data_IF_615791129574
#
_entry.id   IF_615791129574
#
_cell.length_a   1.000
_cell.length_b   1.000
_cell.length_c   1.000
_cell.angle_alpha   90.00
_cell.angle_beta   90.00
_cell.angle_gamma   90.00
#
_symmetry.space_group_name_H-M   'P 1'
#
loop_
_entity.id
_entity.type
_entity.pdbx_description
1 polymer ?
#
# COMPACT_ATOMS: atom_id res chain seq x y z
N UNK A 1 2.59 7.79 62.38
CA UNK A 1 1.69 8.39 61.32
C UNK A 1 2.20 7.87 59.87
N UNK A 2 1.80 7.02 59.13
CA UNK A 2 2.48 6.74 57.53
C UNK A 2 3.25 7.64 56.87
N UNK A 3 4.40 7.56 56.46
CA UNK A 3 4.91 8.19 55.22
C UNK A 3 3.91 8.48 54.37
N UNK A 4 3.07 7.82 53.65
CA UNK A 4 1.87 7.79 53.07
C UNK A 4 0.64 9.03 53.50
N UNK A 5 0.39 8.78 54.18
CA UNK A 5 -0.35 9.93 54.87
C UNK A 5 0.34 11.40 55.22
N UNK A 6 1.62 11.37 55.13
CA UNK A 6 2.21 12.86 55.07
C UNK A 6 2.06 13.23 53.71
N UNK A 7 2.69 12.24 52.79
CA UNK A 7 3.10 12.61 51.27
C UNK A 7 1.48 13.27 51.32
N UNK A 8 0.32 12.36 51.16
CA UNK A 8 -0.61 12.61 50.82
C UNK A 8 -1.76 14.18 51.14
N UNK A 9 -1.40 14.71 52.70
CA UNK A 9 -1.42 15.95 53.16
C UNK A 9 -0.76 16.98 52.16
N UNK A 10 1.19 16.67 52.25
CA UNK A 10 1.73 17.44 51.31
C UNK A 10 0.59 17.81 50.10
N UNK A 11 0.41 16.92 49.23
CA UNK A 11 -0.23 17.27 47.75
C UNK A 11 -1.37 18.09 48.07
N UNK A 12 -2.20 17.49 49.16
CA UNK A 12 -3.27 18.35 49.08
C UNK A 12 -3.28 19.47 49.70
N UNK A 13 -2.45 20.41 50.53
CA UNK A 13 -2.33 21.69 50.66
C UNK A 13 -1.47 22.49 49.92
N UNK A 14 -0.87 21.41 48.77
CA UNK A 14 -0.14 22.34 47.60
C UNK A 14 -0.81 21.96 46.53
N UNK A 15 -2.21 22.26 46.46
CA UNK A 15 -3.02 21.34 45.15
C UNK A 15 -2.90 22.20 43.87
N UNK A 16 -2.95 23.30 43.61
CA UNK A 16 -2.30 24.02 42.40
C UNK A 16 -0.77 23.44 41.90
N UNK A 17 0.27 22.93 42.86
CA UNK A 17 1.25 23.16 41.75
C UNK A 17 1.28 21.50 41.79
N UNK A 18 0.82 20.76 42.63
CA UNK A 18 0.62 19.18 42.48
C UNK A 18 -0.18 18.88 41.14
N UNK A 19 -1.37 19.91 41.06
CA UNK A 19 -2.46 19.67 39.84
C UNK A 19 -1.90 20.00 38.57
N UNK A 20 -1.28 20.87 38.36
CA UNK A 20 -0.07 21.24 37.42
C UNK A 20 0.94 20.12 37.04
N UNK A 21 1.67 20.12 38.27
CA UNK A 21 2.88 18.47 37.78
C UNK A 21 1.88 17.49 36.87
N UNK A 22 0.91 16.87 37.59
CA UNK A 22 0.14 15.89 37.58
C UNK A 22 -0.76 15.95 35.76
N UNK A 23 -1.21 17.04 35.64
CA UNK A 23 -1.69 17.38 34.26
C UNK A 23 -0.11 17.46 33.37
N UNK A 24 0.63 18.24 33.85
CA UNK A 24 1.66 17.98 32.37
C UNK A 24 2.39 16.21 32.16
N UNK A 25 2.03 15.50 33.56
CA UNK A 25 2.62 14.38 32.78
C UNK A 25 1.25 13.33 32.38
N UNK A 26 0.73 13.68 32.96
CA UNK A 26 -0.55 12.87 31.61
C UNK A 26 -0.61 13.25 30.60
N UNK A 27 -0.31 14.63 30.15
CA UNK A 27 -0.41 15.16 29.01
C UNK A 27 0.54 14.70 28.16
N UNK A 28 1.98 14.69 28.94
CA UNK A 28 2.95 13.94 28.52
C UNK A 28 2.90 12.36 27.71
N UNK A 29 1.88 11.68 29.09
CA UNK A 29 1.66 10.21 28.50
C UNK A 29 0.81 9.79 27.69
N UNK A 30 0.01 10.89 27.22
CA UNK A 30 -1.17 10.84 26.35
C UNK A 30 -0.49 11.05 25.09
N UNK A 31 0.47 12.30 24.98
CA UNK A 31 1.10 12.34 23.72
C UNK A 31 1.77 11.01 23.23
N UNK A 32 2.74 10.65 24.30
CA UNK A 32 3.08 9.77 23.74
C UNK A 32 2.49 8.30 22.94
N UNK A 33 1.34 7.87 24.33
CA UNK A 33 0.11 6.77 23.99
C UNK A 33 0.06 7.25 21.95
N UNK A 34 -0.64 8.24 22.22
CA UNK A 34 -1.06 8.82 20.72
C UNK A 34 -0.15 8.95 19.40
N UNK A 35 0.95 9.12 19.43
CA UNK A 35 1.93 9.50 18.73
C UNK A 35 2.83 7.50 18.33
N UNK A 36 2.60 6.60 19.34
CA UNK A 36 2.88 5.54 19.48
C UNK A 36 2.01 4.82 18.71
N UNK A 37 0.29 4.70 18.79
CA UNK A 37 -0.32 4.33 18.72
C UNK A 37 -0.49 5.20 16.79
N UNK A 38 -0.10 6.36 16.38
CA UNK A 38 -0.45 6.96 14.72
C UNK A 38 0.94 6.34 14.36
N UNK A 39 1.93 5.97 14.80
CA UNK A 39 3.07 5.40 13.96
C UNK A 39 2.91 3.69 14.10
N UNK A 40 2.45 3.03 14.59
CA UNK A 40 2.23 1.61 14.74
C UNK A 40 1.27 1.65 13.19
N UNK A 41 0.05 2.70 12.89
CA UNK A 41 -1.07 2.27 12.15
C UNK A 41 -0.19 3.04 10.93
N UNK A 42 0.65 3.64 10.72
CA UNK A 42 1.34 3.97 9.45
C UNK A 42 1.87 2.83 9.12
N UNK A 43 2.98 2.34 9.98
CA UNK A 43 3.69 1.26 9.43
C UNK A 43 3.13 0.18 8.85
N UNK A 44 2.16 -0.01 10.05
CA UNK A 44 1.18 -1.42 9.32
C UNK A 44 -0.07 -1.03 7.76
N UNK A 45 -0.39 0.24 7.65
CA UNK A 45 -0.49 0.83 6.50
C UNK A 45 -0.06 0.57 5.28
N UNK A 46 1.31 1.07 5.46
CA UNK A 46 2.71 0.83 4.71
C UNK A 46 3.35 -0.59 4.37
N UNK A 47 3.56 -1.29 5.47
CA UNK A 47 3.43 -2.62 4.99
C UNK A 47 2.49 -3.32 3.97
N UNK A 48 1.29 -3.00 4.78
CA UNK A 48 -0.08 -4.17 4.23
C UNK A 48 -0.31 -3.34 2.72
N UNK A 49 -0.05 -2.18 2.58
CA UNK A 49 -0.02 -0.98 0.93
C UNK A 49 1.22 -2.41 0.06
N UNK A 50 2.49 -2.67 0.44
CA UNK A 50 3.17 -2.53 0.22
C UNK A 50 3.05 -3.73 0.00
N UNK A 51 2.93 -5.06 0.68
CA UNK A 51 2.23 -6.54 0.18
C UNK A 51 1.17 -6.43 -0.53
N UNK A 52 0.40 -5.75 -0.72
CA UNK A 52 -0.82 -5.92 -1.61
C UNK A 52 -0.48 -5.47 -3.10
N UNK A 53 0.22 -4.40 -3.28
CA UNK A 53 0.85 -4.06 -4.17
C UNK A 53 1.58 -5.02 -5.39
N UNK A 54 2.78 -5.26 -4.21
CA UNK A 54 4.14 -5.72 -4.66
C UNK A 54 4.70 -6.91 -4.11
N UNK A 55 3.87 -7.92 -3.21
CA UNK A 55 3.92 -8.87 -2.37
C UNK A 55 5.14 -8.67 -1.79
N UNK A 56 5.09 -9.73 -0.61
CA UNK A 56 6.25 -10.19 0.34
C UNK A 56 7.69 -10.23 -0.22
N UNK A 57 7.76 -11.01 -1.91
CA UNK A 57 8.93 -11.45 -2.41
C UNK A 57 8.54 -10.80 -3.32
N UNK A 58 9.29 -10.58 -4.57
CA UNK A 58 9.79 -9.76 -6.33
C UNK A 58 10.60 -10.86 -6.88
N UNK A 59 10.64 -11.42 -7.52
CA UNK A 59 11.65 -11.90 -8.54
C UNK A 59 11.82 -11.12 -9.79
N UNK A 60 12.82 -10.23 -9.95
CA UNK A 60 13.02 -9.47 -10.95
C UNK A 60 14.60 -10.02 -12.02
N UNK A 61 14.40 -9.68 -13.18
CA UNK A 61 15.37 -9.72 -13.82
C UNK A 61 17.00 -8.89 -13.20
N UNK A 62 17.87 -9.48 -13.71
CA UNK A 62 19.20 -9.00 -13.08
C UNK A 62 19.74 -7.42 -13.97
N UNK A 63 19.83 -6.44 -13.17
CA UNK A 63 19.97 -5.44 -14.08
C UNK A 63 18.78 -4.21 -13.54
N UNK A 64 17.58 -4.69 -13.08
CA UNK A 64 16.11 -4.48 -13.39
C UNK A 64 16.31 -2.73 -12.48
N UNK A 65 16.90 -3.21 -11.19
CA UNK A 65 17.08 -2.00 -10.16
C UNK A 65 18.15 -0.50 -10.41
N UNK A 66 19.41 -1.34 -11.42
CA UNK A 66 19.95 -0.57 -11.60
C UNK A 66 19.47 0.38 -13.39
N UNK A 67 18.90 -0.21 -13.89
CA UNK A 67 18.74 0.27 -15.58
C UNK A 67 17.47 -0.38 -16.24
N UNK A 68 16.94 -0.71 -14.93
CA UNK A 68 15.11 -0.73 -15.68
C UNK A 68 14.70 0.18 -15.43
N UNK A 69 14.60 0.93 -14.78
CA UNK A 69 14.03 2.27 -14.18
C UNK A 69 12.71 3.19 -15.22
N UNK A 70 14.09 3.41 -16.31
CA UNK A 70 13.56 4.67 -17.64
C UNK A 70 13.06 3.13 -18.68
N UNK A 71 13.36 2.05 -18.80
CA UNK A 71 12.80 1.06 -19.83
C UNK A 71 12.33 -0.18 -18.68
N UNK A 72 11.63 -0.52 -18.13
CA UNK A 72 10.85 -1.46 -17.27
C UNK A 72 10.81 -2.92 -18.23
N UNK A 73 10.07 -2.58 -19.22
CA UNK A 73 9.58 -3.31 -20.17
C UNK A 73 10.84 -4.12 -20.75
N UNK A 74 12.01 -3.78 -20.84
CA UNK A 74 13.12 -4.29 -21.46
C UNK A 74 13.53 -5.41 -21.07
N UNK A 75 13.71 -5.31 -19.23
CA UNK A 75 14.00 -5.87 -17.96
C UNK A 75 12.80 -7.06 -17.99
N UNK A 76 11.88 -7.61 -18.72
CA UNK A 76 10.50 -8.14 -18.46
C UNK A 76 11.28 -9.60 -18.67
N UNK A 77 10.54 -10.55 -17.72
CA UNK A 77 11.14 -12.19 -17.62
C UNK A 77 10.31 -12.91 -18.71
N UNK A 78 10.64 -12.94 -19.86
CA UNK A 78 10.04 -13.48 -21.34
C UNK A 78 9.44 -15.03 -21.01
N UNK A 79 10.14 -15.53 -19.87
CA UNK A 79 9.68 -17.23 -19.49
C UNK A 79 8.83 -17.34 -18.25
N UNK A 80 8.52 -15.89 -17.80
CA UNK A 80 7.89 -16.19 -16.58
C UNK A 80 6.82 -17.03 -16.48
N UNK A 81 5.88 -18.03 -17.42
CA UNK A 81 5.10 -18.94 -17.18
C UNK A 81 5.95 -19.94 -16.56
N UNK A 82 6.92 -20.19 -17.47
CA UNK A 82 7.80 -21.44 -16.85
C UNK A 82 8.74 -21.25 -15.13
N UNK A 83 9.11 -20.19 -15.07
CA UNK A 83 9.44 -19.49 -13.30
C UNK A 83 7.88 -19.64 -12.39
N UNK A 84 6.91 -19.29 -12.84
CA UNK A 84 6.17 -19.66 -11.86
C UNK A 84 5.28 -20.76 -12.06
N UNK A 85 5.12 -21.92 -12.48
CA UNK A 85 5.49 -22.96 -12.73
C UNK A 85 6.68 -24.05 -11.97
N UNK A 86 7.56 -23.50 -11.65
CA UNK A 86 8.65 -23.92 -10.53
C UNK A 86 8.47 -23.70 -9.57
N UNK A 87 7.93 -22.49 -9.25
CA UNK A 87 7.65 -22.09 -8.01
C UNK A 87 6.08 -22.99 -7.28
N UNK A 88 5.20 -23.01 -8.49
CA UNK A 88 4.44 -23.53 -7.88
C UNK A 88 4.22 -25.28 -7.48
N UNK A 89 5.04 -26.00 -7.72
CA UNK A 89 5.73 -27.28 -7.88
C UNK A 89 6.41 -27.61 -6.88
N UNK A 90 7.42 -26.61 -6.35
CA UNK A 90 8.75 -26.81 -5.62
C UNK A 90 8.00 -27.36 -4.43
N UNK A 91 8.65 -28.25 -4.10
CA UNK A 91 7.78 -29.26 -2.64
C UNK A 91 8.20 -28.44 -1.51
N UNK A 92 9.15 -27.26 -1.09
CA UNK A 92 9.19 -26.19 -0.28
C UNK A 92 8.63 -24.92 -0.34
N UNK A 93 8.52 -24.85 -1.56
CA UNK A 93 8.16 -23.18 -1.70
C UNK A 93 6.29 -23.35 -1.65
N UNK A 94 6.00 -24.50 -2.56
CA UNK A 94 4.31 -24.36 -2.92
C UNK A 94 3.54 -24.46 -1.47
N UNK A 95 4.13 -24.85 -0.37
CA UNK A 95 3.06 -24.50 0.69
C UNK A 95 3.40 -23.56 1.55
N UNK A 96 4.58 -22.27 1.22
CA UNK A 96 4.51 -21.33 1.63
C UNK A 96 3.66 -20.74 0.82
N UNK A 97 3.30 -20.23 0.04
CA UNK A 97 3.35 -19.20 -1.27
C UNK A 97 1.72 -19.06 -1.38
N UNK A 98 0.75 -18.11 -1.03
CA UNK A 98 -0.58 -17.91 -1.17
C UNK A 98 -0.85 -17.47 -2.77
N UNK A 99 -0.27 -16.72 -3.53
CA UNK A 99 -0.18 -16.61 -4.49
C UNK A 99 0.87 -15.81 -5.32
N UNK A 100 1.25 -16.54 -6.55
CA UNK A 100 2.47 -16.20 -7.77
C UNK A 100 1.60 -15.48 -8.90
N UNK A 101 1.81 -14.00 -9.05
CA UNK A 101 1.48 -13.09 -10.18
C UNK A 101 2.71 -12.50 -10.66
N UNK A 102 2.03 -12.30 -11.93
CA UNK A 102 3.17 -11.74 -12.52
C UNK A 102 2.65 -10.51 -12.44
N UNK A 103 3.63 -9.37 -12.86
CA UNK A 103 3.53 -8.20 -13.60
C UNK A 103 4.37 -7.30 -13.92
N UNK A 104 3.77 -6.23 -14.95
CA UNK A 104 4.52 -5.88 -15.78
C UNK A 104 4.66 -4.31 -15.74
N UNK A 105 5.34 -3.61 -15.34
CA UNK A 105 5.53 -1.86 -15.71
C UNK A 105 5.64 -1.59 -17.09
N UNK A 106 5.23 -0.63 -16.97
CA UNK A 106 5.42 -0.02 -18.99
C UNK A 106 4.97 1.36 -18.70
N UNK A 107 6.18 1.96 -19.12
CA UNK A 107 5.81 3.79 -19.43
C UNK A 107 5.22 3.61 -21.14
N UNK A 108 4.58 5.07 -21.59
CA UNK A 108 3.89 5.68 -22.64
C UNK A 108 3.51 6.93 -22.77
N UNK A 109 2.43 6.89 -23.87
CA UNK A 109 1.97 8.04 -23.83
C UNK A 109 0.29 7.53 -24.53
N UNK A 110 -0.82 8.14 -23.52
CA UNK A 110 -1.87 7.97 -23.63
C UNK A 110 -2.48 9.18 -24.14
N UNK A 111 -3.20 9.43 -25.40
CA UNK A 111 -3.75 10.73 -25.81
C UNK A 111 -4.97 10.08 -26.25
N UNK A 112 -6.05 11.15 -25.93
CA UNK A 112 -7.39 11.86 -26.50
C UNK A 112 -7.25 12.51 -27.95
N UNK A 113 -7.86 11.71 -29.09
CA UNK A 113 -7.13 12.70 -30.04
C UNK A 113 -8.23 13.77 -30.79
N UNK A 114 -9.41 12.71 -29.79
CA UNK A 114 -10.52 13.58 -30.08
C UNK A 114 -10.12 15.44 -29.93
N UNK A 115 -9.75 15.07 -27.98
CA UNK A 115 -9.53 16.57 -27.57
C UNK A 115 -8.27 17.26 -28.02
N UNK A 116 -7.55 16.72 -28.97
CA UNK A 116 -6.32 16.69 -29.19
C UNK A 116 -4.97 16.96 -27.89
N UNK A 117 -5.31 16.35 -27.42
CA UNK A 117 -4.46 15.64 -25.85
C UNK A 117 -3.18 14.85 -25.81
N UNK A 118 -2.41 14.85 -25.11
CA UNK A 118 -1.54 13.44 -24.88
C UNK A 118 -0.93 13.88 -23.57
N UNK A 119 -0.24 12.54 -22.96
CA UNK A 119 0.68 12.93 -21.80
C UNK A 119 0.97 11.09 -21.61
N UNK A 120 2.25 11.51 -21.29
CA UNK A 120 2.98 10.73 -20.46
C UNK A 120 2.19 9.84 -19.42
N UNK A 121 2.46 8.37 -19.68
CA UNK A 121 1.67 7.41 -18.29
C UNK A 121 2.51 6.29 -18.26
N UNK A 122 2.37 6.34 -16.82
CA UNK A 122 2.68 4.38 -16.34
C UNK A 122 1.89 3.98 -16.06
N UNK A 123 2.03 2.89 -16.47
CA UNK A 123 0.91 1.68 -16.54
C UNK A 123 1.29 0.31 -16.01
N UNK A 124 0.40 -0.49 -15.18
CA UNK A 124 0.87 -1.97 -14.76
C UNK A 124 -0.12 -2.81 -15.45
N UNK A 125 0.38 -4.23 -15.97
CA UNK A 125 -0.13 -5.20 -16.33
C UNK A 125 -0.17 -6.15 -14.93
N UNK A 126 -1.57 -6.65 -15.18
CA UNK A 126 -1.67 -7.73 -13.55
C UNK A 126 -2.43 -8.93 -14.31
N UNK A 127 -2.56 -10.08 -13.57
CA UNK A 127 -3.48 -11.25 -13.60
C UNK A 127 -4.46 -10.45 -12.87
N UNK A 128 -5.79 -9.62 -13.04
CA UNK A 128 -6.65 -9.43 -12.17
C UNK A 128 -7.40 -10.21 -11.26
N UNK A 129 -7.40 -11.46 -11.39
CA UNK A 129 -7.80 -12.47 -10.10
C UNK A 129 -6.88 -12.67 -9.14
N UNK A 130 -5.23 -12.83 -9.78
CA UNK A 130 -4.76 -13.13 -8.46
C UNK A 130 -4.17 -11.60 -8.01
N UNK A 131 -4.08 -10.78 -8.68
CA UNK A 131 -3.92 -9.32 -8.41
C UNK A 131 -4.95 -8.93 -7.01
N UNK A 132 -6.43 -9.33 -7.57
CA UNK A 132 -7.43 -8.92 -6.70
C UNK A 132 -7.07 -9.80 -5.12
N UNK A 133 -6.87 -10.88 -5.30
CA UNK A 133 -6.41 -11.93 -4.01
C UNK A 133 -5.23 -11.49 -3.12
N UNK A 134 -4.11 -11.03 -3.57
CA UNK A 134 -3.13 -9.89 -3.00
C UNK A 134 -3.81 -9.03 -2.24
N UNK A 135 -4.69 -8.13 -2.95
CA UNK A 135 -5.52 -7.24 -2.18
C UNK A 135 -6.22 -7.36 -0.92
N UNK A 136 -6.67 -8.73 -0.71
CA UNK A 136 -7.46 -9.49 0.36
C UNK A 136 -6.36 -9.20 1.59
N UNK A 137 -4.72 -9.11 1.10
CA UNK A 137 -4.32 -9.56 2.61
C UNK A 137 -4.16 -8.50 3.32
N UNK A 138 -4.28 -8.47 4.97
CA UNK A 138 -4.68 -8.12 5.78
C UNK A 138 -4.38 -8.29 7.31
N UNK A 139 -3.05 -8.68 7.21
CA UNK A 139 -3.01 -9.57 8.60
C UNK A 139 -3.10 -8.67 9.99
N UNK A 140 -2.80 -7.07 9.85
CA UNK A 140 -3.01 -6.65 10.93
C UNK A 140 -4.33 -5.91 11.02
N UNK A 141 -5.46 -6.40 10.19
CA UNK A 141 -6.87 -5.83 10.42
C UNK A 141 -7.19 -4.66 10.57
N UNK A 142 -6.23 -3.73 9.26
CA UNK A 142 -6.65 -2.20 8.74
C UNK A 142 -8.14 -2.37 8.31
N UNK A 143 -8.92 -1.28 8.70
CA UNK A 143 -10.18 -0.96 7.88
C UNK A 143 -10.27 -0.57 6.74
N UNK A 144 -10.54 -1.70 5.78
CA UNK A 144 -10.54 -1.13 4.21
C UNK A 144 -9.59 -0.14 3.74
N UNK A 145 -8.10 -0.17 2.85
CA UNK A 145 -7.59 0.20 1.65
C UNK A 145 -7.71 -0.34 0.65
N UNK A 146 -7.90 -1.66 0.10
CA UNK A 146 -7.72 -1.68 -0.87
C UNK A 146 -9.66 -2.37 -1.78
N UNK A 147 -9.72 -1.85 -2.80
CA UNK A 147 -10.35 -2.61 -3.13
C UNK A 147 -10.33 -3.23 -4.20
N UNK A 148 -11.07 -4.34 -4.83
CA UNK A 148 -10.56 -5.07 -6.12
C UNK A 148 -10.79 -4.39 -7.48
N UNK A 149 -9.87 -4.76 -8.08
CA UNK A 149 -9.93 -4.01 -9.57
C UNK A 149 -11.15 -4.59 -10.25
N UNK A 150 -12.34 -3.87 -10.34
CA UNK A 150 -13.22 -3.62 -11.25
C UNK A 150 -13.13 -4.56 -12.93
N UNK A 151 -12.15 -5.15 -12.80
CA UNK A 151 -12.09 -6.06 -14.37
C UNK A 151 -12.05 -7.14 -14.74
N UNK A 152 -12.54 -7.64 -13.31
CA UNK A 152 -12.75 -9.13 -13.44
C UNK A 152 -14.27 -9.19 -14.87
N UNK A 153 -13.72 -10.62 -15.64
CA UNK A 153 -15.00 -10.30 -16.79
C UNK A 153 -14.45 -9.20 -17.88
N UNK A 154 -13.89 -8.65 -17.79
CA UNK A 154 -13.75 -7.35 -19.04
C UNK A 154 -12.45 -8.10 -19.90
N UNK A 155 -11.94 -9.63 -19.97
CA UNK A 155 -10.98 -9.77 -20.79
C UNK A 155 -9.50 -9.13 -21.08
N UNK A 156 -9.01 -9.14 -22.15
CA UNK A 156 -7.46 -8.71 -22.01
C UNK A 156 -7.41 -7.11 -22.25
N UNK A 157 -8.56 -6.63 -22.77
CA UNK A 157 -8.19 -5.02 -23.18
C UNK A 157 -9.24 -3.92 -22.35
N UNK A 158 -9.40 -4.17 -21.05
CA UNK A 158 -10.08 -3.82 -20.02
C UNK A 158 -8.87 -3.17 -19.10
N UNK A 159 -9.14 -1.97 -19.33
CA UNK A 159 -8.39 -0.68 -18.23
C UNK A 159 -8.83 0.05 -17.20
N UNK A 160 -8.55 0.14 -16.06
CA UNK A 160 -8.52 0.58 -15.51
C UNK A 160 -7.53 1.98 -15.07
N UNK A 161 -8.21 3.62 -15.69
CA UNK A 161 -7.47 4.78 -15.52
C UNK A 161 -7.82 5.64 -14.39
N UNK A 162 -6.89 5.70 -13.94
CA UNK A 162 -6.79 6.78 -12.75
C UNK A 162 -7.91 8.28 -12.96
N UNK A 163 -8.40 8.93 -12.02
CA UNK A 163 -8.92 10.26 -12.05
C UNK A 163 -8.26 11.34 -12.69
N UNK A 164 -7.38 11.08 -11.95
CA UNK A 164 -6.17 12.60 -12.62
C UNK A 164 -5.42 12.30 -14.08
N UNK A 165 -5.43 10.83 -14.43
CA UNK A 165 -5.41 11.08 -15.62
C UNK A 165 -6.63 11.07 -16.53
N UNK A 166 -7.57 10.39 -16.32
CA UNK A 166 -9.21 10.74 -17.28
C UNK A 166 -9.10 12.29 -16.47
N UNK A 167 -8.67 13.26 -16.25
CA UNK A 167 -8.79 14.66 -15.80
C UNK A 167 -7.98 15.04 -17.15
N UNK A 168 -6.70 14.81 -16.86
CA UNK A 168 -6.16 15.63 -17.99
C UNK A 168 -6.04 15.37 -19.25
N UNK A 169 -6.71 13.85 -19.66
CA UNK A 169 -7.09 13.39 -20.59
C UNK A 169 -8.35 14.10 -21.42
N UNK A 170 -8.88 14.46 -20.77
CA UNK A 170 -10.35 15.14 -21.08
C UNK A 170 -11.35 14.23 -21.29
N UNK A 171 -11.47 13.01 -20.55
CA UNK A 171 -12.40 11.65 -20.79
C UNK A 171 -13.13 11.88 -19.28
N UNK A 172 -13.31 12.67 -18.38
CA UNK A 172 -14.12 12.61 -17.64
C UNK A 172 -15.59 12.84 -18.06
N UNK A 173 -16.26 13.87 -19.13
CA UNK A 173 -17.69 13.72 -19.67
C UNK A 173 -17.30 12.04 -20.73
N UNK A 174 -16.98 11.49 -21.39
CA UNK A 174 -17.28 10.76 -21.77
C UNK A 174 -17.02 9.32 -20.70
N UNK A 175 -16.28 9.52 -19.87
CA UNK A 175 -16.57 8.26 -18.93
C UNK A 175 -17.32 8.22 -17.44
N UNK A 176 -18.34 9.47 -17.93
CA UNK A 176 -18.75 10.16 -16.32
C UNK A 176 -18.46 10.23 -15.00
N UNK A 177 -17.01 10.65 -15.06
CA UNK A 177 -16.47 10.68 -13.55
C UNK A 177 -16.71 11.86 -13.32
N UNK A 178 -16.94 12.47 -12.15
CA UNK A 178 -17.13 13.43 -11.43
C UNK A 178 -16.25 14.42 -11.42
#
# INVERSE_FOLDING_TARGET
>A
MSTLSLALRNLLRNRRRSLTTLLAMGIGLVAILVFGGYKSNVIYGIETGVVQHSGHLQIQRKGYFSEGGDNPTSYGIANYPRLMDAIKKDPVLAPMVAVVTPSLSLGGLAGNFAAGVSRSVMAQGVVVEEHNRMLEWNDYQLKSYSHPLPLVGSGTDGVVIGTGVARKLKLCDALKVP
#
